data_IF_932088004515
#
_entry.id   IF_932088004515
#
_cell.length_a   1.000
_cell.length_b   1.000
_cell.length_c   1.000
_cell.angle_alpha   90.00
_cell.angle_beta   90.00
_cell.angle_gamma   90.00
#
_symmetry.space_group_name_H-M   'P 1'
#
loop_
_entity.id
_entity.type
_entity.pdbx_description
1 polymer ?
#
# COMPACT_ATOMS: atom_id res chain seq x y z
N UNK A 1 57.31 -8.70 31.06
CA UNK A 1 56.16 -10.01 30.66
C UNK A 1 54.97 -9.00 30.63
N UNK A 2 54.79 -8.86 29.25
CA UNK A 2 53.43 -8.16 28.75
C UNK A 2 52.34 -9.02 28.61
N UNK A 3 51.12 -9.14 28.85
CA UNK A 3 49.92 -10.24 28.85
C UNK A 3 49.25 -9.51 27.62
N UNK A 4 49.15 -10.65 26.46
CA UNK A 4 48.33 -10.38 25.40
C UNK A 4 47.15 -9.79 25.46
N UNK A 5 46.69 -8.94 25.18
CA UNK A 5 44.94 -8.49 25.26
C UNK A 5 44.80 -8.51 23.48
N UNK A 6 45.90 -7.83 23.06
CA UNK A 6 45.28 -7.91 21.06
C UNK A 6 45.05 -8.69 20.42
N UNK A 7 44.43 -10.45 20.91
CA UNK A 7 44.47 -10.92 19.86
C UNK A 7 42.81 -11.86 20.15
N UNK A 8 42.14 -11.36 21.46
CA UNK A 8 41.06 -11.42 21.79
C UNK A 8 39.76 -10.66 21.06
N UNK A 9 40.29 -9.58 20.60
CA UNK A 9 39.53 -8.57 20.38
C UNK A 9 39.61 -8.41 18.38
N UNK A 10 40.56 -8.69 18.01
CA UNK A 10 40.61 -8.82 16.68
C UNK A 10 39.95 -10.33 16.12
N UNK A 11 39.87 -11.06 17.13
CA UNK A 11 39.07 -12.65 16.88
C UNK A 11 37.79 -12.04 16.71
N UNK A 12 37.67 -11.78 17.77
CA UNK A 12 35.72 -11.15 17.70
C UNK A 12 35.30 -9.82 16.75
N UNK A 13 36.13 -9.13 16.32
CA UNK A 13 35.81 -8.14 14.93
C UNK A 13 35.45 -9.20 13.46
N UNK A 14 37.00 -10.16 13.63
CA UNK A 14 36.64 -10.93 12.26
C UNK A 14 35.80 -11.56 12.05
N UNK A 15 35.62 -12.47 13.54
CA UNK A 15 34.21 -13.54 13.46
C UNK A 15 33.04 -12.86 13.13
N UNK A 16 32.84 -11.28 13.22
CA UNK A 16 31.58 -10.37 13.28
C UNK A 16 31.33 -9.91 12.02
N UNK A 17 32.20 -9.86 11.13
CA UNK A 17 32.61 -9.28 9.53
C UNK A 17 32.38 -10.51 8.99
N UNK A 18 32.79 -11.97 8.80
CA UNK A 18 32.71 -13.38 8.56
C UNK A 18 31.17 -13.23 8.30
N UNK A 19 30.93 -13.68 9.78
CA UNK A 19 29.49 -14.00 10.40
C UNK A 19 28.55 -13.17 8.92
N UNK A 20 28.61 -11.97 8.77
CA UNK A 20 27.94 -11.08 7.99
C UNK A 20 27.84 -11.39 6.46
N UNK A 21 29.24 -11.09 6.28
CA UNK A 21 29.29 -11.73 4.78
C UNK A 21 29.13 -12.72 4.42
N UNK A 22 28.50 -13.84 5.52
CA UNK A 22 27.65 -15.26 5.20
C UNK A 22 26.36 -14.72 4.89
N UNK A 23 25.90 -14.55 6.13
CA UNK A 23 24.25 -13.88 5.95
C UNK A 23 24.50 -13.36 4.91
N UNK A 24 24.85 -11.81 4.29
CA UNK A 24 24.46 -11.20 3.13
C UNK A 24 24.51 -12.16 2.25
N UNK A 25 24.86 -12.93 1.82
CA UNK A 25 25.58 -14.25 0.64
C UNK A 25 24.15 -14.98 0.69
N UNK A 26 23.75 -15.57 2.12
CA UNK A 26 22.53 -16.35 2.37
C UNK A 26 21.19 -15.42 2.04
N UNK A 27 21.39 -14.76 1.98
CA UNK A 27 20.49 -12.96 1.66
C UNK A 27 20.06 -13.24 0.39
N UNK A 28 21.02 -13.36 -0.13
CA UNK A 28 20.74 -13.27 -2.24
C UNK A 28 20.50 -14.35 -2.19
N UNK A 29 21.04 -15.26 -2.28
CA UNK A 29 20.74 -16.88 -2.46
C UNK A 29 19.09 -16.80 -2.27
N UNK A 30 19.01 -17.16 -0.94
CA UNK A 30 17.19 -16.83 -0.70
C UNK A 30 16.50 -16.13 -1.65
N UNK A 31 17.09 -14.57 -2.02
CA UNK A 31 16.24 -13.80 -3.08
C UNK A 31 16.24 -14.57 -4.33
N UNK A 32 17.41 -15.04 -4.54
CA UNK A 32 16.98 -16.14 -5.83
C UNK A 32 16.30 -17.14 -6.18
N UNK A 33 16.14 -18.22 -4.88
CA UNK A 33 15.45 -19.05 -4.94
C UNK A 33 13.83 -19.11 -4.41
N UNK A 34 13.80 -17.79 -3.70
CA UNK A 34 12.47 -16.91 -3.71
C UNK A 34 11.87 -16.81 -5.16
N UNK A 35 12.63 -15.52 -5.41
CA UNK A 35 12.01 -15.48 -7.10
C UNK A 35 11.82 -16.55 -8.34
N UNK A 36 13.17 -17.28 -8.07
CA UNK A 36 12.63 -18.22 -8.89
C UNK A 36 11.75 -18.99 -9.22
N UNK A 37 11.27 -19.47 -8.05
CA UNK A 37 10.16 -20.05 -7.68
C UNK A 37 8.48 -19.09 -7.78
N UNK A 38 8.66 -18.34 -7.00
CA UNK A 38 7.41 -17.31 -6.76
C UNK A 38 7.01 -17.07 -9.01
N UNK A 39 7.62 -16.80 -9.23
CA UNK A 39 8.03 -16.74 -10.89
C UNK A 39 7.04 -17.83 -11.63
N UNK A 40 6.91 -18.94 -10.75
CA UNK A 40 6.41 -20.64 -11.50
C UNK A 40 5.04 -20.08 -11.10
N UNK A 41 4.56 -19.31 -9.98
CA UNK A 41 3.30 -19.29 -9.50
C UNK A 41 2.38 -17.95 -10.80
N UNK A 42 3.10 -17.74 -11.51
CA UNK A 42 2.48 -16.92 -12.67
C UNK A 42 1.51 -17.06 -13.36
N UNK A 43 0.50 -15.97 -14.14
CA UNK A 43 -0.03 -16.48 -14.94
C UNK A 43 -0.22 -15.41 -16.00
N UNK A 44 0.14 -15.41 -17.64
CA UNK A 44 0.45 -14.39 -18.38
C UNK A 44 1.53 -13.11 -18.10
N UNK A 45 2.23 -13.62 -17.01
CA UNK A 45 3.26 -12.81 -16.16
C UNK A 45 2.79 -12.08 -15.20
N UNK A 46 1.75 -11.71 -14.84
CA UNK A 46 0.82 -11.86 -13.63
C UNK A 46 0.76 -12.56 -12.35
N UNK A 47 -0.27 -12.09 -11.00
CA UNK A 47 -0.19 -12.65 -10.07
C UNK A 47 -1.32 -12.56 -9.16
N UNK A 48 -1.79 -13.48 -8.44
CA UNK A 48 -2.65 -13.42 -7.12
C UNK A 48 -2.30 -13.07 -5.98
N UNK A 49 -3.09 -13.13 -4.89
CA UNK A 49 -2.78 -12.67 -3.77
C UNK A 49 -2.14 -13.90 -3.16
N UNK A 50 -3.08 -14.94 -3.25
CA UNK A 50 -2.88 -16.75 -3.01
C UNK A 50 -2.93 -17.87 -3.83
N UNK A 51 -2.06 -18.59 -3.62
CA UNK A 51 -1.65 -19.96 -4.42
C UNK A 51 -1.71 -20.94 -3.35
N UNK A 52 -2.73 -22.49 -3.98
CA UNK A 52 -2.21 -23.25 -3.46
C UNK A 52 -0.89 -23.83 -3.88
N UNK A 53 -0.23 -25.01 -2.79
CA UNK A 53 0.96 -25.50 -2.56
C UNK A 53 1.46 -26.47 -4.10
N UNK A 54 0.57 -27.26 -4.24
CA UNK A 54 0.23 -27.68 -5.91
C UNK A 54 0.18 -26.67 -6.87
N UNK A 55 -0.22 -25.25 -6.85
CA UNK A 55 -0.45 -24.66 -7.86
C UNK A 55 -1.80 -24.69 -8.62
N UNK A 56 -2.50 -25.71 -8.31
CA UNK A 56 -4.00 -25.36 -9.04
C UNK A 56 -5.22 -24.54 -8.92
N UNK A 57 -5.00 -24.26 -7.48
CA UNK A 57 -6.52 -22.76 -7.08
C UNK A 57 -5.15 -21.44 -6.96
N UNK A 58 -5.97 -20.64 -7.29
CA UNK A 58 -5.32 -18.98 -6.78
C UNK A 58 -6.60 -18.07 -7.08
N UNK A 59 -6.23 -16.95 -6.23
CA UNK A 59 -7.26 -16.09 -5.35
C UNK A 59 -6.67 -15.00 -5.19
N UNK A 60 -7.59 -13.43 -5.57
CA UNK A 60 -7.42 -12.52 -4.83
C UNK A 60 -8.17 -11.96 -3.60
N UNK A 61 -9.33 -11.02 -3.93
CA UNK A 61 -10.10 -10.90 -3.06
C UNK A 61 -11.07 -11.94 -3.82
N UNK A 62 -11.27 -12.40 -5.01
CA UNK A 62 -12.58 -13.23 -5.62
C UNK A 62 -11.54 -14.49 -6.09
N UNK A 63 -11.54 -15.17 -6.00
CA UNK A 63 -11.65 -16.59 -6.99
C UNK A 63 -10.87 -16.05 -8.46
N UNK A 64 -9.70 -16.87 -8.87
CA UNK A 64 -9.35 -15.90 -10.40
C UNK A 64 -9.27 -17.32 -11.32
N UNK A 65 -9.69 -16.99 -12.40
CA UNK A 65 -9.73 -17.97 -13.57
C UNK A 65 -8.45 -18.42 -14.27
N UNK A 66 -8.01 -19.33 -14.80
CA UNK A 66 -7.09 -20.00 -15.78
C UNK A 66 -5.70 -18.67 -16.40
N UNK A 67 -6.61 -17.40 -16.61
CA UNK A 67 -5.96 -16.48 -17.67
C UNK A 67 -6.21 -15.15 -16.65
N UNK A 68 -6.73 -15.24 -15.46
CA UNK A 68 -7.03 -13.93 -14.59
C UNK A 68 -5.96 -13.90 -14.20
N UNK A 69 -5.56 -12.19 -13.51
CA UNK A 69 -4.30 -12.15 -12.82
C UNK A 69 -5.08 -10.17 -11.79
N UNK A 70 -4.38 -10.54 -10.86
CA UNK A 70 -5.17 -9.32 -9.77
C UNK A 70 -4.64 -8.35 -9.71
N UNK A 71 -4.99 -7.05 -9.65
CA UNK A 71 -4.73 -5.60 -10.02
C UNK A 71 -4.20 -5.26 -8.51
N UNK A 72 -5.14 -5.16 -7.70
CA UNK A 72 -5.22 -4.72 -6.35
C UNK A 72 -3.97 -6.03 -5.72
N UNK A 73 -3.30 -4.75 -4.58
CA UNK A 73 -2.21 -5.76 -4.15
C UNK A 73 -2.85 -6.17 -2.53
N UNK A 74 -2.44 -7.28 -2.54
CA UNK A 74 -0.56 -7.34 -2.98
C UNK A 74 -0.62 -8.30 -4.45
N UNK A 75 -1.09 -7.99 -5.49
CA UNK A 75 -1.03 -8.69 -6.66
C UNK A 75 0.08 -8.74 -7.60
N UNK A 76 -0.57 -7.87 -8.60
CA UNK A 76 0.53 -7.96 -9.83
C UNK A 76 1.74 -6.96 -9.43
N UNK A 77 1.19 -5.79 -9.57
CA UNK A 77 1.48 -4.64 -9.25
C UNK A 77 3.18 -4.61 -8.35
N UNK A 78 2.69 -5.22 -7.52
CA UNK A 78 3.60 -5.00 -5.42
C UNK A 78 4.61 -6.25 -6.14
N UNK A 79 4.02 -7.36 -6.56
CA UNK A 79 4.93 -8.99 -6.74
C UNK A 79 5.98 -8.29 -7.78
N UNK A 80 5.44 -7.55 -9.02
CA UNK A 80 6.55 -6.92 -10.05
C UNK A 80 7.47 -6.43 -9.68
N UNK A 81 7.27 -5.14 -8.53
CA UNK A 81 8.01 -4.52 -7.83
C UNK A 81 8.58 -5.00 -7.21
N UNK A 82 8.49 -6.02 -6.17
CA UNK A 82 8.80 -7.26 -5.20
C UNK A 82 10.47 -7.59 -6.24
N UNK A 83 10.14 -8.03 -7.36
CA UNK A 83 10.90 -8.83 -8.30
C UNK A 83 12.04 -7.78 -9.22
N UNK A 84 11.79 -6.46 -9.32
CA UNK A 84 12.11 -5.21 -10.27
C UNK A 84 13.01 -5.23 -8.66
N UNK A 85 13.10 -5.27 -7.44
CA UNK A 85 13.67 -5.06 -6.15
C UNK A 85 14.89 -6.17 -5.91
N UNK A 86 14.18 -7.29 -6.50
CA UNK A 86 15.36 -8.32 -6.27
C UNK A 86 16.46 -8.16 -7.13
N UNK A 87 16.31 -7.80 -8.84
CA UNK A 87 17.25 -8.27 -9.59
C UNK A 87 17.41 -6.58 -9.40
N UNK A 88 17.43 -5.62 -8.64
CA UNK A 88 18.50 -4.64 -8.41
C UNK A 88 19.31 -4.89 -7.09
N UNK A 89 19.06 -5.54 -6.64
CA UNK A 89 20.35 -6.11 -5.23
C UNK A 89 21.12 -7.38 -5.45
N UNK A 90 20.91 -7.92 -6.65
CA UNK A 90 20.95 -9.48 -6.94
C UNK A 90 21.92 -9.66 -8.33
N UNK A 91 21.66 -8.74 -9.17
CA UNK A 91 21.40 -8.91 -10.78
C UNK A 91 20.97 -10.15 -11.08
N UNK A 92 20.25 -11.07 -10.69
CA UNK A 92 19.30 -12.56 -11.12
C UNK A 92 18.54 -11.86 -11.80
N UNK A 93 19.17 -12.29 -13.37
CA UNK A 93 18.77 -12.11 -14.73
C UNK A 93 17.07 -12.67 -14.70
N UNK A 94 16.80 -14.10 -13.99
CA UNK A 94 15.09 -14.64 -13.57
C UNK A 94 14.33 -13.49 -13.34
N UNK A 95 14.34 -12.78 -12.01
CA UNK A 95 13.60 -11.87 -11.61
C UNK A 95 13.62 -10.73 -12.13
N UNK A 96 14.57 -10.30 -13.17
CA UNK A 96 14.45 -9.20 -14.13
C UNK A 96 13.29 -10.06 -14.54
N UNK A 97 13.63 -10.69 -15.82
CA UNK A 97 12.61 -11.13 -16.60
C UNK A 97 10.86 -11.50 -16.23
N UNK A 98 10.79 -11.84 -14.52
CA UNK A 98 9.58 -11.77 -14.10
C UNK A 98 8.86 -10.97 -14.11
N UNK A 99 9.78 -9.18 -13.40
CA UNK A 99 9.64 -8.12 -13.38
C UNK A 99 8.66 -7.46 -15.04
N UNK A 100 9.49 -7.69 -16.20
CA UNK A 100 9.21 -7.35 -17.41
C UNK A 100 7.76 -8.18 -17.76
N UNK A 101 7.92 -9.33 -17.49
CA UNK A 101 6.46 -10.12 -17.47
C UNK A 101 5.54 -9.39 -17.15
N UNK A 102 5.55 -9.51 -15.57
CA UNK A 102 4.54 -8.55 -15.16
C UNK A 102 4.18 -6.82 -15.37
N UNK A 103 4.84 -6.15 -15.97
CA UNK A 103 4.95 -5.15 -16.34
C UNK A 103 4.09 -5.33 -17.95
N UNK A 104 4.34 -6.68 -18.78
CA UNK A 104 3.88 -6.69 -20.26
C UNK A 104 2.47 -7.43 -19.98
N UNK A 105 1.87 -8.50 -19.01
CA UNK A 105 0.43 -8.71 -18.28
C UNK A 105 -0.10 -7.12 -18.46
N UNK A 106 0.83 -6.21 -17.22
CA UNK A 106 -0.22 -5.04 -16.81
C UNK A 106 -0.56 -3.92 -18.11
N UNK A 107 0.61 -3.69 -19.24
CA UNK A 107 -0.05 -2.91 -20.31
C UNK A 107 -1.07 -4.40 -21.19
N UNK A 108 -0.64 -5.27 -21.45
CA UNK A 108 -2.07 -6.10 -22.36
C UNK A 108 -3.03 -5.73 -20.97
N UNK A 109 -3.48 -5.80 -19.84
CA UNK A 109 -4.49 -5.57 -19.08
C UNK A 109 -5.06 -4.05 -19.02
N UNK A 110 -4.19 -2.79 -19.44
CA UNK A 110 -4.50 -1.52 -19.39
C UNK A 110 -5.66 -1.34 -20.75
N UNK A 111 -7.01 -0.28 -20.16
CA UNK A 111 -8.04 -0.54 -21.09
C UNK A 111 -7.70 0.55 -21.22
N UNK A 112 -8.85 0.79 -22.31
CA UNK A 112 -8.52 1.95 -23.24
C UNK A 112 -8.44 3.66 -22.67
N UNK A 113 -8.92 3.69 -21.21
CA UNK A 113 -9.11 5.21 -20.60
C UNK A 113 -7.80 4.89 -20.39
N UNK A 114 -6.96 4.35 -19.93
CA UNK A 114 -5.63 4.27 -19.84
C UNK A 114 -5.24 3.39 -18.38
N UNK A 115 -6.15 2.46 -17.65
CA UNK A 115 -6.15 2.29 -16.24
C UNK A 115 -6.37 1.04 -16.33
N UNK A 116 -6.61 0.76 -15.14
CA UNK A 116 -6.95 -0.58 -14.90
C UNK A 116 -8.33 -0.97 -13.86
N UNK A 117 -8.69 -2.01 -13.93
CA UNK A 117 -9.78 -2.41 -12.59
C UNK A 117 -9.11 -3.21 -11.42
N UNK A 118 -9.80 -4.06 -10.82
CA UNK A 118 -9.22 -4.95 -9.66
C UNK A 118 -8.56 -6.06 -10.36
N UNK A 119 -9.62 -6.45 -11.52
CA UNK A 119 -8.66 -7.75 -12.23
C UNK A 119 -8.33 -7.96 -13.50
N UNK A 120 -7.41 -8.33 -13.81
CA UNK A 120 -7.70 -8.69 -15.79
C UNK A 120 -7.87 -9.99 -15.84
N UNK A 121 -8.72 -10.39 -17.08
CA UNK A 121 -9.26 -11.12 -17.57
C UNK A 121 -8.94 -11.28 -19.13
N UNK A 122 -7.43 -12.06 -19.63
CA UNK A 122 -6.93 -12.03 -20.55
C UNK A 122 -8.28 -12.30 -21.79
N UNK A 123 -8.71 -14.06 -21.20
CA UNK A 123 -9.70 -14.44 -22.36
C UNK A 123 -11.06 -13.73 -21.93
N UNK A 124 -11.66 -12.99 -20.65
CA UNK A 124 -12.81 -12.47 -20.71
C UNK A 124 -12.80 -10.76 -20.92
N UNK A 125 -13.88 -10.21 -21.22
CA UNK A 125 -14.42 -9.14 -21.52
C UNK A 125 -13.86 -7.90 -20.64
N UNK A 126 -13.16 -6.92 -21.40
CA UNK A 126 -12.30 -5.65 -21.17
C UNK A 126 -13.04 -4.74 -20.05
N UNK A 127 -12.91 -4.94 -18.62
CA UNK A 127 -13.53 -3.67 -18.19
C UNK A 127 -13.80 -2.30 -18.63
N UNK A 128 -14.81 -1.68 -18.84
CA UNK A 128 -14.82 -0.42 -19.27
C UNK A 128 -14.87 0.32 -18.41
N UNK A 129 -14.31 0.34 -17.24
CA UNK A 129 -13.91 1.71 -16.43
C UNK A 129 -12.48 1.11 -16.00
N UNK A 130 -12.10 2.07 -14.98
CA UNK A 130 -10.92 2.12 -13.95
C UNK A 130 -11.40 2.36 -12.46
N UNK A 131 -10.16 1.61 -11.90
CA UNK A 131 -10.59 1.87 -10.15
C UNK A 131 -9.66 2.55 -9.76
N UNK A 132 -10.22 3.23 -8.68
CA UNK A 132 -9.18 4.13 -7.53
C UNK A 132 -8.82 3.26 -6.66
N UNK A 133 -10.03 2.44 -5.84
CA UNK A 133 -10.32 2.09 -4.74
C UNK A 133 -9.04 0.68 -4.53
N UNK A 134 -8.36 0.60 -3.50
CA UNK A 134 -7.29 -0.61 -3.22
C UNK A 134 -6.17 0.08 -3.93
N UNK A 135 -5.40 1.12 -4.06
CA UNK A 135 -4.49 1.18 -5.01
C UNK A 135 -4.07 0.31 -6.00
N UNK A 136 -5.19 0.01 -6.88
CA UNK A 136 -5.55 -0.50 -7.58
C UNK A 136 -4.51 0.24 -9.45
N UNK A 137 -5.56 1.18 -9.85
CA UNK A 137 -4.72 1.83 -10.74
C UNK A 137 -3.48 2.35 -10.54
N UNK A 138 -3.18 3.12 -9.63
CA UNK A 138 -2.02 3.51 -8.57
C UNK A 138 -1.20 2.99 -8.80
N UNK A 139 -0.68 1.60 -7.95
CA UNK A 139 0.27 0.34 -7.93
C UNK A 139 0.80 -0.08 -9.03
N UNK A 140 -0.14 0.03 -10.32
CA UNK A 140 0.07 -0.25 -11.51
C UNK A 140 0.59 0.59 -12.20
N UNK A 141 0.49 1.72 -11.98
CA UNK A 141 0.97 2.83 -12.46
C UNK A 141 2.24 3.21 -12.45
N UNK A 142 2.34 3.08 -10.62
CA UNK A 142 4.17 3.24 -9.91
C UNK A 142 4.82 2.43 -10.19
N UNK A 143 4.08 1.24 -10.08
CA UNK A 143 5.06 0.10 -10.81
C UNK A 143 5.85 -0.09 -12.29
N UNK A 144 4.92 0.66 -13.61
CA UNK A 144 5.02 0.64 -15.00
C UNK A 144 6.51 1.49 -14.85
N UNK A 145 6.07 3.03 -13.68
CA UNK A 145 7.16 4.51 -14.08
C UNK A 145 8.54 3.45 -13.38
N UNK A 146 8.86 2.72 -12.36
CA UNK A 146 9.84 2.08 -12.07
C UNK A 146 10.44 1.49 -13.27
N UNK A 147 9.99 0.63 -14.01
CA UNK A 147 10.25 -0.28 -14.96
C UNK A 147 10.68 0.85 -15.81
N UNK A 148 9.94 1.75 -16.19
CA UNK A 148 10.26 2.40 -17.36
C UNK A 148 12.01 3.60 -16.84
N UNK A 149 11.75 3.91 -15.74
CA UNK A 149 12.98 4.46 -14.74
C UNK A 149 14.31 3.18 -15.62
N UNK A 150 13.96 2.19 -14.79
CA UNK A 150 15.35 1.06 -15.12
C UNK A 150 15.66 0.99 -16.54
N UNK A 151 14.37 0.52 -17.30
CA UNK A 151 15.01 0.14 -18.60
C UNK A 151 14.67 0.97 -19.93
N UNK A 152 14.15 1.85 -19.52
CA UNK A 152 13.40 3.24 -20.48
C UNK A 152 13.29 2.53 -21.75
N UNK A 153 12.03 1.35 -21.62
CA UNK A 153 11.51 0.71 -22.87
C UNK A 153 10.13 1.84 -23.31
N UNK A 154 10.15 2.26 -24.40
CA UNK A 154 9.03 2.94 -25.29
C UNK A 154 7.57 2.28 -25.24
N UNK A 155 7.78 0.76 -24.98
CA UNK A 155 6.34 0.09 -24.57
C UNK A 155 5.96 1.12 -23.47
N UNK A 156 6.97 0.33 -22.43
CA UNK A 156 6.62 0.63 -21.07
C UNK A 156 6.45 2.31 -20.93
N UNK A 157 6.69 3.29 -21.30
CA UNK A 157 6.86 4.77 -21.48
C UNK A 157 5.18 5.17 -21.74
N UNK A 158 5.12 4.38 -23.13
CA UNK A 158 3.29 4.58 -23.41
C UNK A 158 2.42 4.13 -22.73
N UNK A 159 2.71 2.91 -21.80
CA UNK A 159 1.48 2.92 -21.11
C UNK A 159 1.99 3.68 -19.75
N UNK A 160 2.91 4.19 -19.07
CA UNK A 160 3.22 5.25 -17.92
C UNK A 160 2.33 6.42 -18.67
N UNK A 161 2.38 6.92 -19.69
CA UNK A 161 1.75 7.75 -20.51
C UNK A 161 0.41 7.94 -20.37
N UNK A 162 -0.06 7.16 -21.17
CA UNK A 162 -1.95 6.90 -21.03
C UNK A 162 -2.20 6.93 -19.06
N UNK A 163 -1.61 5.81 -18.67
CA UNK A 163 -1.81 6.16 -17.17
C UNK A 163 -1.81 7.56 -16.78
N UNK A 164 -0.55 8.15 -16.66
CA UNK A 164 -0.56 9.60 -16.23
C UNK A 164 -1.70 10.70 -17.17
N UNK A 165 -2.08 10.73 -18.40
CA UNK A 165 -2.75 11.15 -18.47
C UNK A 165 -4.50 10.99 -18.22
N UNK A 166 -4.44 9.63 -17.96
CA UNK A 166 -5.55 9.30 -17.32
C UNK A 166 -5.97 9.86 -16.04
N UNK A 167 -4.66 9.83 -14.67
CA UNK A 167 -4.97 10.52 -13.59
C UNK A 167 -5.32 12.04 -14.08
N UNK A 168 -4.47 12.82 -14.67
CA UNK A 168 -5.25 14.22 -14.95
C UNK A 168 -6.72 14.22 -15.43
N UNK A 169 -7.37 13.88 -16.28
CA UNK A 169 -8.41 14.01 -16.82
C UNK A 169 -9.41 13.11 -15.83
N UNK A 170 -9.28 12.40 -15.45
CA UNK A 170 -9.93 11.80 -13.95
C UNK A 170 -10.02 12.55 -13.03
N UNK A 171 -9.26 13.28 -12.84
CA UNK A 171 -9.72 14.31 -11.35
C UNK A 171 -10.60 15.69 -11.85
N UNK A 172 -11.73 15.47 -9.87
CA UNK A 172 -12.35 15.87 -10.23
C UNK A 172 -12.49 17.83 -10.51
N UNK A 173 -13.49 18.86 -10.70
CA UNK A 173 -13.38 19.90 -10.58
C UNK A 173 -12.83 20.82 -9.28
N UNK A 174 -13.27 19.71 -7.90
CA UNK A 174 -12.77 20.57 -6.48
C UNK A 174 -11.45 19.77 -6.50
N UNK A 175 -10.80 18.92 -7.60
CA UNK A 175 -9.37 18.73 -7.02
C UNK A 175 -9.08 17.27 -6.79
N UNK A 176 -10.18 16.54 -6.16
CA UNK A 176 -10.17 14.89 -5.48
C UNK A 176 -9.93 14.04 -6.92
N UNK A 177 -10.36 12.93 -6.72
CA UNK A 177 -10.71 11.69 -7.16
C UNK A 177 -11.65 10.93 -7.41
N UNK A 178 -12.64 10.03 -8.21
CA UNK A 178 -13.59 9.42 -8.11
C UNK A 178 -13.22 8.33 -7.13
N UNK A 179 -14.29 7.50 -6.95
CA UNK A 179 -13.76 6.00 -6.59
C UNK A 179 -13.47 5.18 -8.03
N UNK A 180 -14.75 5.32 -9.09
CA UNK A 180 -14.49 4.35 -10.35
C UNK A 180 -14.38 5.44 -11.59
N UNK A 181 -13.94 5.49 -12.67
CA UNK A 181 -14.15 6.57 -13.81
C UNK A 181 -14.05 5.36 -15.45
N UNK A 182 -15.17 6.02 -16.07
CA UNK A 182 -16.17 7.35 -16.35
C UNK A 182 -16.88 7.23 -15.64
N UNK A 183 -18.04 8.25 -15.33
CA UNK A 183 -18.97 8.23 -14.43
C UNK A 183 -19.78 7.11 -14.51
N UNK A 184 -20.19 6.76 -12.87
CA UNK A 184 -21.34 5.42 -13.02
C UNK A 184 -22.28 5.52 -12.63
N UNK A 185 -22.76 7.37 -11.93
CA UNK A 185 -24.47 7.75 -12.03
C UNK A 185 -24.47 7.33 -10.54
N UNK A 186 -23.54 6.87 -9.38
CA UNK A 186 -23.77 6.54 -8.36
C UNK A 186 -22.45 6.77 -7.24
N UNK A 187 -22.59 6.25 -5.81
CA UNK A 187 -21.39 6.88 -5.16
C UNK A 187 -20.24 6.98 -5.80
N UNK A 188 -19.94 5.99 -6.44
CA UNK A 188 -18.47 5.79 -7.20
C UNK A 188 -18.10 7.10 -7.78
N UNK A 189 -19.23 7.99 -8.56
CA UNK A 189 -18.68 9.51 -8.67
C UNK A 189 -17.83 10.24 -7.96
N UNK A 190 -17.82 10.18 -6.54
CA UNK A 190 -17.94 10.92 -5.67
C UNK A 190 -16.17 10.83 -5.25
N UNK A 191 -15.86 11.98 -4.50
CA UNK A 191 -14.59 12.38 -4.26
C UNK A 191 -14.29 11.36 -2.64
N UNK A 192 -12.82 9.66 -3.29
CA UNK A 192 -13.26 9.08 -2.54
C UNK A 192 -12.09 8.73 -1.29
N UNK A 193 -12.07 8.77 -0.37
CA UNK A 193 -10.88 8.89 0.52
C UNK A 193 -11.04 7.35 0.90
N UNK A 194 -12.01 6.72 1.37
CA UNK A 194 -12.36 5.45 1.44
C UNK A 194 -11.28 4.75 0.35
N UNK A 195 -10.91 3.69 1.64
CA UNK A 195 -9.81 2.64 1.35
C UNK A 195 -8.52 3.28 0.92
N UNK A 196 -7.98 4.24 0.81
CA UNK A 196 -6.88 5.38 0.83
C UNK A 196 -6.95 6.33 -0.96
N UNK A 197 -8.27 5.63 -1.37
CA UNK A 197 -8.38 6.46 -2.90
C UNK A 197 -7.59 7.34 -3.59
N UNK A 198 -7.76 8.66 -3.37
CA UNK A 198 -7.59 9.54 -3.16
C UNK A 198 -5.66 9.55 -2.71
N UNK A 199 -5.38 9.14 -1.42
CA UNK A 199 -4.52 9.03 -0.93
C UNK A 199 -3.41 8.90 -1.85
N UNK A 200 -3.50 7.30 -1.95
CA UNK A 200 -2.93 6.59 -3.39
C UNK A 200 -2.68 7.28 -4.70
N UNK A 201 -3.79 8.04 -4.85
CA UNK A 201 -3.96 9.00 -6.22
C UNK A 201 -2.40 9.93 -5.83
N UNK A 202 -2.43 10.94 -5.01
CA UNK A 202 -1.32 11.93 -4.45
C UNK A 202 -0.32 11.19 -4.21
N UNK A 203 -0.30 9.91 -3.95
CA UNK A 203 1.25 8.97 -3.90
C UNK A 203 1.72 8.85 -5.01
N UNK A 204 1.29 8.24 -6.20
CA UNK A 204 2.00 8.25 -7.48
C UNK A 204 1.97 9.36 -8.00
N UNK A 205 1.21 10.10 -7.98
CA UNK A 205 1.08 11.80 -8.56
C UNK A 205 2.66 12.46 -8.17
N UNK A 206 3.12 12.59 -6.80
CA UNK A 206 4.02 12.71 -6.24
C UNK A 206 5.63 12.22 -7.20
N UNK A 207 5.47 10.68 -6.98
CA UNK A 207 5.96 10.15 -7.69
C UNK A 207 6.17 11.03 -9.12
N UNK A 208 5.22 10.81 -9.77
CA UNK A 208 5.30 11.13 -11.25
C UNK A 208 5.76 12.62 -11.01
N UNK A 209 4.91 13.39 -10.58
CA UNK A 209 5.99 15.26 -10.73
C UNK A 209 7.26 15.24 -10.23
N UNK A 210 7.62 13.96 -9.39
CA UNK A 210 9.48 14.17 -9.36
C UNK A 210 10.51 13.60 -10.28
N UNK A 211 9.76 12.73 -11.26
CA UNK A 211 10.38 12.25 -11.86
C UNK A 211 10.14 12.81 -13.91
N UNK A 212 9.09 13.06 -14.00
CA UNK A 212 8.64 13.90 -15.00
C UNK A 212 8.53 15.44 -15.21
N UNK A 213 8.86 15.79 -15.78
CA UNK A 213 8.60 17.20 -15.95
C UNK A 213 7.51 17.45 -17.11
N UNK A 214 6.43 17.80 -16.39
CA UNK A 214 5.13 17.79 -16.76
C UNK A 214 4.58 18.43 -15.57
N UNK A 215 4.25 20.28 -16.15
CA UNK A 215 3.15 21.01 -15.10
C UNK A 215 2.03 20.60 -14.69
N UNK A 216 1.57 19.65 -15.56
CA UNK A 216 0.15 19.17 -14.92
C UNK A 216 0.14 18.61 -13.93
N UNK A 217 1.01 17.85 -13.61
CA UNK A 217 1.39 16.62 -12.37
C UNK A 217 1.18 17.72 -11.08
N UNK A 218 2.04 18.88 -11.34
CA UNK A 218 2.20 19.57 -10.23
C UNK A 218 1.09 20.39 -9.96
N UNK A 219 0.31 21.11 -10.92
CA UNK A 219 -1.09 21.44 -11.09
C UNK A 219 -2.18 20.52 -10.51
N UNK A 220 -1.82 19.18 -10.91
CA UNK A 220 -3.07 18.66 -10.04
C UNK A 220 -2.59 18.29 -8.82
N UNK A 221 -1.59 17.96 -8.21
CA UNK A 221 -1.30 17.92 -6.98
C UNK A 221 -1.31 19.79 -6.29
N UNK A 222 -1.41 20.59 -6.58
CA UNK A 222 -1.79 21.96 -6.17
C UNK A 222 -3.85 21.75 -5.79
N UNK A 223 -4.34 21.15 -7.30
CA UNK A 223 -5.89 20.90 -6.91
C UNK A 223 -5.92 19.95 -5.74
N UNK A 224 -5.98 18.87 -5.45
CA UNK A 224 -5.96 18.04 -4.56
C UNK A 224 -5.77 18.45 -3.14
N UNK A 225 -4.20 19.32 -3.18
CA UNK A 225 -4.14 20.06 -2.06
C UNK A 225 -4.76 20.58 -1.09
N UNK A 226 -5.68 21.89 -2.22
CA UNK A 226 -6.38 22.63 -1.87
C UNK A 226 -7.92 21.62 -1.86
N UNK A 227 -8.19 20.58 -2.62
CA UNK A 227 -9.55 19.74 -1.99
C UNK A 227 -9.26 19.35 -0.67
N UNK A 228 -8.19 18.68 -0.06
CA UNK A 228 -8.17 18.13 1.17
C UNK A 228 -8.20 19.32 2.35
N UNK A 229 -7.85 20.67 1.64
CA UNK A 229 -8.01 21.82 3.01
C UNK A 229 -9.69 22.22 2.98
N UNK A 230 -10.16 22.34 1.92
CA UNK A 230 -11.54 22.58 2.19
C UNK A 230 -12.64 21.67 2.31
N UNK A 231 -12.35 20.50 1.75
CA UNK A 231 -13.23 19.03 2.60
C UNK A 231 -12.84 18.71 3.88
N UNK A 232 -11.85 19.75 4.47
CA UNK A 232 -12.05 19.27 5.91
C UNK A 232 -13.12 20.25 6.79
N UNK A 233 -14.13 19.38 7.48
CA UNK A 233 -14.97 19.53 8.05
C UNK A 233 -14.67 20.32 9.38
N UNK A 234 -15.72 21.62 9.26
CA UNK A 234 -15.27 22.47 10.77
C UNK A 234 -15.22 22.13 12.32
N UNK A 235 -14.72 22.78 13.22
CA UNK A 235 -15.25 22.55 14.52
C UNK A 235 -16.14 22.35 14.74
N UNK A 236 -16.88 21.36 15.65
CA UNK A 236 -15.87 20.42 16.93
C UNK A 236 -14.85 19.48 16.24
N UNK A 237 -15.25 19.37 14.60
CA UNK A 237 -14.87 17.58 14.42
C UNK A 237 -13.94 17.73 13.01
N UNK A 238 -12.83 18.38 13.36
CA UNK A 238 -11.87 18.85 12.63
C UNK A 238 -11.11 17.78 11.67
N UNK A 239 -12.17 16.58 10.89
CA UNK A 239 -11.83 15.84 10.19
C UNK A 239 -12.22 15.74 8.63
N UNK A 240 -11.73 14.23 8.24
CA UNK A 240 -12.89 14.11 6.95
C UNK A 240 -13.68 13.13 6.95
N UNK A 241 -14.73 12.90 5.87
CA UNK A 241 -15.56 11.85 5.52
C UNK A 241 -14.68 10.73 4.69
N UNK A 242 -15.31 9.51 4.33
CA UNK A 242 -14.87 8.62 3.62
C UNK A 242 -15.41 9.07 2.05
N UNK A 243 -16.02 9.79 1.81
CA UNK A 243 -16.49 10.05 0.01
C UNK A 243 -17.46 11.77 0.76
N UNK A 244 -17.13 12.51 -0.56
CA UNK A 244 -17.57 13.71 -0.52
C UNK A 244 -18.45 14.13 -2.06
N UNK A 245 -19.43 14.60 -2.29
CA UNK A 245 -20.65 14.61 -3.27
C UNK A 245 -19.99 15.76 -4.14
N UNK A 246 -20.48 16.52 -5.17
CA UNK A 246 -20.41 17.68 -5.98
C UNK A 246 -20.11 18.72 -5.23
N UNK A 247 -20.79 18.49 -4.37
CA UNK A 247 -21.09 19.73 -3.32
C UNK A 247 -20.20 20.05 -1.60
N UNK A 248 -19.19 19.15 -1.66
CA UNK A 248 -18.38 19.21 -1.14
C UNK A 248 -18.81 18.49 0.46
N UNK A 249 -20.19 18.03 0.62
CA UNK A 249 -20.82 17.32 1.81
C UNK A 249 -20.68 15.55 1.80
N UNK A 250 -20.12 15.58 3.25
CA UNK A 250 -20.19 14.04 3.25
C UNK A 250 -21.50 13.22 3.11
N UNK A 251 -20.71 11.91 2.46
CA UNK A 251 -22.32 10.96 0.90
C UNK A 251 -21.91 9.95 1.49
N UNK A 252 -23.31 9.21 1.73
CA UNK A 252 -23.35 7.72 1.67
C UNK A 252 -22.88 6.92 0.51
N UNK A 253 -22.08 5.71 1.15
CA UNK A 253 -21.51 4.75 -0.30
C UNK A 253 -22.55 3.51 -0.24
N UNK A 254 -22.05 2.74 0.26
CA UNK A 254 -22.81 1.71 0.10
C UNK A 254 -23.65 1.61 1.59
N UNK A 255 -25.51 1.03 1.37
CA UNK A 255 -26.22 1.21 2.68
C UNK A 255 -25.87 0.97 4.05
N UNK A 256 -24.43 0.67 4.34
CA UNK A 256 -24.08 0.68 5.65
C UNK A 256 -23.15 1.58 6.01
N UNK A 257 -22.61 2.43 5.14
CA UNK A 257 -21.86 3.48 4.92
C UNK A 257 -22.01 5.05 4.74
N UNK A 258 -22.81 5.69 6.02
CA UNK A 258 -23.31 6.60 6.28
C UNK A 258 -22.25 8.14 6.10
N UNK A 259 -22.93 9.42 5.69
CA UNK A 259 -22.52 10.52 5.97
C UNK A 259 -22.11 10.80 7.47
N UNK A 260 -20.50 10.47 7.61
CA UNK A 260 -20.31 10.43 9.02
C UNK A 260 -18.85 11.15 9.10
N UNK A 261 -18.09 11.64 9.83
CA UNK A 261 -16.36 11.57 9.60
C UNK A 261 -15.79 10.22 10.28
N UNK A 262 -14.43 10.36 9.37
CA UNK A 262 -13.98 9.10 9.83
C UNK A 262 -12.22 9.01 9.98
N UNK A 263 -12.61 8.65 11.16
CA UNK A 263 -10.90 8.67 11.57
C UNK A 263 -9.61 7.99 11.17
N UNK A 264 -10.20 7.08 10.86
CA UNK A 264 -8.91 6.37 9.50
C UNK A 264 -8.81 7.03 8.22
N UNK A 265 -9.92 7.89 7.93
CA UNK A 265 -9.67 8.72 6.65
C UNK A 265 -9.06 10.34 6.98
N UNK A 266 -9.21 10.70 8.02
CA UNK A 266 -8.82 11.13 8.95
C UNK A 266 -7.28 11.40 9.06
N UNK A 267 -7.15 10.07 9.19
CA UNK A 267 -5.26 10.33 9.85
C UNK A 267 -4.59 9.83 8.31
N UNK A 268 -5.07 8.95 7.03
CA UNK A 268 -4.54 9.15 5.66
C UNK A 268 -4.77 10.37 5.56
N UNK A 269 -5.40 11.56 5.32
CA UNK A 269 -5.07 12.51 4.67
C UNK A 269 -4.15 13.53 5.98
N UNK A 270 -3.74 13.06 7.00
CA UNK A 270 -2.97 14.29 7.55
C UNK A 270 -1.60 13.63 7.00
N UNK A 271 -1.45 12.19 6.26
CA UNK A 271 -0.17 11.96 6.26
C UNK A 271 -0.03 12.78 4.73
N UNK A 272 -1.15 12.29 4.06
CA UNK A 272 -1.31 12.73 2.51
C UNK A 272 -0.64 14.54 2.48
N UNK A 273 -1.67 15.28 3.60
CA UNK A 273 -0.89 17.14 4.09
C UNK A 273 0.48 17.02 4.14
N UNK A 274 0.96 16.14 5.09
CA UNK A 274 2.47 16.53 5.52
C UNK A 274 3.25 15.75 3.86
N UNK A 275 2.89 15.21 3.12
CA UNK A 275 3.41 14.56 2.07
C UNK A 275 3.33 15.67 1.22
N UNK A 276 2.59 16.47 0.90
CA UNK A 276 2.17 17.18 0.05
C UNK A 276 2.88 18.77 0.40
N UNK A 277 2.95 19.03 1.66
CA UNK A 277 4.02 20.06 2.38
C UNK A 277 5.62 20.00 1.90
N UNK A 278 5.82 18.51 1.83
CA UNK A 278 6.93 18.64 1.75
C UNK A 278 7.42 18.71 0.35
N UNK A 279 6.67 17.85 -0.74
CA UNK A 279 6.77 18.11 -2.02
C UNK A 279 6.56 19.27 -2.81
N UNK A 280 5.28 19.89 -2.22
CA UNK A 280 5.13 21.23 -2.46
C UNK A 280 6.19 22.32 -2.21
N UNK A 281 6.70 22.27 -1.00
CA UNK A 281 7.51 23.22 -0.28
C UNK A 281 6.50 24.00 0.24
N UNK A 282 5.51 23.74 1.10
CA UNK A 282 4.46 24.87 1.40
C UNK A 282 4.12 24.52 3.01
N UNK A 283 4.42 25.20 3.35
CA UNK A 283 3.65 24.85 5.42
C UNK A 283 2.31 25.51 5.37
N UNK A 284 1.10 25.42 4.62
CA UNK A 284 0.20 25.57 4.64
C UNK A 284 -0.39 24.75 4.64
N UNK A 285 -0.10 23.56 4.44
CA UNK A 285 -0.88 22.07 4.13
C UNK A 285 -0.89 21.73 5.23
N UNK A 286 0.10 22.25 6.23
CA UNK A 286 0.49 21.39 8.05
C UNK A 286 -0.51 22.35 8.41
N UNK A 287 -1.61 23.53 8.93
CA UNK A 287 -2.12 24.17 9.27
C UNK A 287 -3.33 23.68 9.87
N UNK A 288 -4.17 22.82 9.04
CA UNK A 288 -5.19 21.55 9.84
C UNK A 288 -4.98 21.10 10.33
N UNK A 289 -3.53 20.12 10.49
CA UNK A 289 -3.39 18.81 11.44
C UNK A 289 -3.51 18.66 12.77
N UNK A 290 -3.13 20.29 13.57
CA UNK A 290 -3.63 20.62 14.82
C UNK A 290 -4.42 20.03 15.43
N UNK A 291 -5.52 20.63 14.84
CA UNK A 291 -6.89 20.46 15.32
C UNK A 291 -7.73 18.95 14.98
N UNK A 292 -6.94 18.33 13.77
CA UNK A 292 -7.55 17.06 13.78
C UNK A 292 -6.64 16.34 14.69
N UNK A 293 -5.34 16.23 15.16
CA UNK A 293 -5.27 15.34 15.55
C UNK A 293 -5.61 15.71 17.36
N UNK A 294 -6.00 16.32 17.86
CA UNK A 294 -6.73 16.56 18.82
C UNK A 294 -7.96 15.70 18.35
N UNK A 295 -8.75 16.30 17.34
CA UNK A 295 -10.19 15.33 17.61
C UNK A 295 -9.71 13.46 17.34
N UNK A 296 -8.81 13.19 16.95
CA UNK A 296 -8.48 11.96 16.87
C UNK A 296 -7.85 11.77 18.27
N UNK A 297 -7.46 11.93 19.23
CA UNK A 297 -7.37 12.06 20.50
C UNK A 297 -8.95 11.80 21.25
N UNK A 298 -9.69 12.84 21.03
CA UNK A 298 -10.84 12.73 21.53
C UNK A 298 -11.96 12.13 21.38
N UNK A 299 -11.90 11.12 19.62
CA UNK A 299 -12.68 10.56 19.89
C UNK A 299 -12.71 9.34 20.11
N UNK A 300 -11.43 9.18 20.58
CA UNK A 300 -10.99 7.48 20.98
C UNK A 300 -12.19 6.76 22.04
N UNK A 301 -12.99 5.44 21.47
CA UNK A 301 -13.61 5.00 22.61
C UNK A 301 -13.10 4.30 23.55
N UNK A 302 -13.68 3.86 24.74
CA UNK A 302 -13.41 3.47 25.96
C UNK A 302 -12.80 2.28 25.67
N UNK A 303 -12.90 1.58 24.76
CA UNK A 303 -12.09 0.47 24.40
C UNK A 303 -10.84 0.60 23.94
N UNK A 304 -10.26 1.82 23.53
CA UNK A 304 -9.16 1.82 22.84
C UNK A 304 -9.47 1.46 21.32
N UNK A 305 -10.21 1.83 20.78
CA UNK A 305 -10.28 1.86 19.11
C UNK A 305 -11.40 2.77 19.26
N UNK A 306 -11.15 3.24 17.78
CA UNK A 306 -11.81 4.01 16.98
C UNK A 306 -12.63 3.82 15.91
N UNK A 307 -14.07 4.59 15.89
CA UNK A 307 -15.58 4.08 15.53
C UNK A 307 -14.42 4.90 14.08
N UNK A 308 -15.15 3.47 13.38
CA UNK A 308 -14.93 3.71 11.44
C UNK A 308 -15.74 5.14 11.16
N UNK A 309 -16.88 5.13 11.63
CA UNK A 309 -17.67 6.65 11.11
C UNK A 309 -18.32 6.82 12.77
N UNK A 310 -18.06 8.26 13.10
CA UNK A 310 -18.45 9.18 14.13
C UNK A 310 -19.41 10.24 13.23
N UNK A 311 -20.69 10.28 14.03
CA UNK A 311 -21.97 10.96 13.13
C UNK A 311 -21.72 12.48 13.63
N UNK A 312 -21.90 13.20 12.51
CA UNK A 312 -21.80 14.82 12.35
C UNK A 312 -22.65 15.12 12.85
N UNK A 313 -21.94 16.20 13.96
CA UNK A 313 -22.12 17.13 15.39
C UNK A 313 -22.60 16.84 16.66
N UNK A 314 -22.25 15.56 16.96
CA UNK A 314 -22.11 15.07 18.32
C UNK A 314 -20.94 14.09 18.85
N UNK A 315 -19.70 14.07 17.87
CA UNK A 315 -19.03 12.97 18.52
C UNK A 315 -19.11 11.26 19.13
N UNK A 316 -20.17 10.88 18.45
CA UNK A 316 -20.59 9.51 19.24
C UNK A 316 -20.13 8.53 17.77
N UNK A 317 -19.46 7.51 18.08
CA UNK A 317 -19.71 6.60 17.63
C UNK A 317 -21.21 6.06 16.45
N UNK A 318 -21.02 6.33 15.29
CA UNK A 318 -22.34 5.57 14.20
C UNK A 318 -22.54 4.04 13.58
N UNK A 319 -22.96 3.50 13.97
CA UNK A 319 -23.20 1.45 13.28
C UNK A 319 -24.72 1.85 12.49
N UNK A 320 -24.44 1.14 10.53
CA UNK A 320 -25.17 0.66 9.96
C UNK A 320 -25.35 -0.62 9.92
N UNK A 321 -26.02 -1.05 10.00
CA UNK A 321 -26.77 -2.34 8.91
C UNK A 321 -26.99 -2.12 7.39
N UNK A 322 -26.93 -3.00 6.58
CA UNK A 322 -27.48 -3.48 5.78
C UNK A 322 -28.84 -3.08 5.60
N UNK A 323 -28.97 -2.50 4.50
CA UNK A 323 -30.34 -1.39 4.42
C UNK A 323 -30.75 -0.07 5.19
N UNK A 324 -29.08 0.72 5.16
CA UNK A 324 -29.58 1.90 6.25
C UNK A 324 -30.65 1.77 7.46
N UNK A 325 -30.06 0.31 7.77
CA UNK A 325 -30.82 0.42 9.39
C UNK A 325 -29.96 1.10 10.67
N UNK A 326 -29.68 1.95 11.35
CA UNK A 326 -29.20 2.10 12.33
C UNK A 326 -29.17 1.11 12.90
N UNK A 327 -27.94 1.29 14.17
CA UNK A 327 -28.10 -0.04 15.33
C UNK A 327 -27.44 0.92 16.25
N UNK A 328 -27.41 0.45 17.61
CA UNK A 328 -26.53 1.40 18.42
C UNK A 328 -25.16 1.18 19.33
N UNK A 329 -25.05 -0.61 18.79
CA UNK A 329 -23.94 -0.69 19.25
C UNK A 329 -23.36 -1.87 18.20
N UNK A 330 -21.84 -2.70 18.16
CA UNK A 330 -21.88 -3.56 16.86
C UNK A 330 -21.95 -5.21 17.52
N UNK A 331 -22.52 -5.04 18.50
CA UNK A 331 -23.28 -6.20 18.75
C UNK A 331 -24.66 -6.50 18.38
N UNK A 332 -25.33 -5.48 17.50
CA UNK A 332 -26.87 -5.41 17.25
C UNK A 332 -26.62 -5.74 15.50
N UNK A 333 -25.57 -5.91 15.06
CA UNK A 333 -25.24 -6.20 13.59
C UNK A 333 -25.27 -7.20 13.12
N UNK A 334 -25.73 -7.87 11.77
CA UNK A 334 -26.05 -9.02 11.59
C UNK A 334 -24.89 -9.81 11.28
N UNK A 335 -24.61 -10.84 11.53
CA UNK A 335 -23.36 -11.95 11.51
C UNK A 335 -22.13 -11.56 10.59
N UNK A 336 -23.07 -10.90 8.71
CA UNK A 336 -21.62 -10.98 7.93
C UNK A 336 -21.35 -9.65 8.36
N UNK A 337 -21.90 -8.28 8.83
CA UNK A 337 -21.19 -7.05 9.14
C UNK A 337 -20.56 -6.84 10.01
N UNK A 338 -21.13 -7.49 10.82
CA UNK A 338 -20.09 -7.59 12.42
C UNK A 338 -18.62 -8.25 12.42
N UNK A 339 -18.93 -9.49 11.44
CA UNK A 339 -17.54 -9.77 11.31
C UNK A 339 -16.51 -9.57 9.87
N UNK A 340 -17.42 -9.09 9.07
CA UNK A 340 -17.15 -8.86 7.55
C UNK A 340 -16.68 -7.76 7.58
N UNK A 341 -16.97 -6.32 8.37
CA UNK A 341 -16.75 -5.31 8.38
C UNK A 341 -16.03 -4.92 9.82
N UNK A 342 -14.54 -3.99 9.41
CA UNK A 342 -14.09 -3.31 10.40
C UNK A 342 -14.94 -2.03 11.31
N UNK A 343 -15.73 -2.10 11.72
CA UNK A 343 -16.46 -0.82 12.21
C UNK A 343 -15.70 0.11 13.52
N UNK A 344 -14.63 -0.60 14.08
CA UNK A 344 -14.15 -0.16 14.73
C UNK A 344 -12.39 -0.70 14.72
N UNK A 345 -11.59 0.14 15.14
CA UNK A 345 -9.89 -0.03 14.22
C UNK A 345 -8.83 0.37 15.41
N UNK A 346 -8.15 -0.16 15.47
CA UNK A 346 -7.16 0.39 16.45
C UNK A 346 -5.97 1.04 15.13
N UNK A 347 -6.03 2.83 15.68
CA UNK A 347 -5.24 3.59 15.19
C UNK A 347 -3.83 4.09 15.49
N UNK A 348 -3.87 3.55 17.10
CA UNK A 348 -2.95 4.02 18.15
C UNK A 348 -1.35 4.01 17.46
N UNK A 349 -0.75 3.47 16.70
CA UNK A 349 0.67 2.87 16.40
C UNK A 349 0.75 4.14 15.28
N UNK A 350 -0.24 4.44 14.27
CA UNK A 350 -0.43 4.80 13.05
C UNK A 350 -0.44 6.70 13.02
N UNK A 351 -0.91 6.99 14.75
CA UNK A 351 -1.91 7.88 15.27
C UNK A 351 -0.52 8.78 15.60
N UNK A 352 0.43 7.41 16.32
CA UNK A 352 1.38 8.11 17.44
C UNK A 352 2.59 8.43 16.33
N UNK A 353 2.54 7.55 15.07
CA UNK A 353 3.35 7.84 14.25
C UNK A 353 3.42 9.46 13.61
N UNK A 354 1.87 9.52 12.85
CA UNK A 354 1.52 10.62 12.60
C UNK A 354 1.86 12.24 13.17
N UNK A 355 1.71 11.87 15.18
CA UNK A 355 2.03 12.69 15.47
C UNK A 355 3.93 13.06 15.62
N UNK A 356 4.37 12.48 15.54
CA UNK A 356 6.05 12.26 15.36
C UNK A 356 6.59 13.24 14.46
N UNK A 357 5.82 12.46 13.36
CA UNK A 357 6.19 12.99 11.99
C UNK A 357 5.70 14.98 11.71
N UNK A 358 4.21 15.04 12.27
CA UNK A 358 3.94 16.50 12.37
C UNK A 358 4.73 17.40 13.49
N UNK A 359 4.88 16.76 14.79
CA UNK A 359 5.74 17.55 15.23
C UNK A 359 7.03 18.10 14.56
N UNK A 360 7.70 16.92 14.51
CA UNK A 360 9.37 17.12 13.15
C UNK A 360 9.13 18.14 12.53
N UNK A 361 8.02 18.14 11.44
CA UNK A 361 7.49 18.92 10.30
C UNK A 361 6.83 20.21 10.88
N UNK A 362 6.77 20.56 11.86
CA UNK A 362 6.35 21.56 12.50
C UNK A 362 7.13 22.65 13.35
N UNK A 363 7.97 21.95 13.91
CA UNK A 363 8.82 22.82 14.61
C UNK A 363 10.30 22.78 13.86
N UNK A 364 10.27 22.29 12.22
CA UNK A 364 11.45 22.58 11.79
C UNK A 364 11.98 23.91 11.44
N UNK A 365 10.83 24.75 11.04
CA UNK A 365 11.16 26.23 10.49
C UNK A 365 10.67 26.14 8.85
N UNK A 366 11.25 26.61 8.35
CA UNK A 366 11.60 26.67 6.54
C UNK A 366 11.68 25.11 6.27
N UNK A 367 12.69 24.51 6.89
CA UNK A 367 13.10 23.05 6.52
C UNK A 367 11.70 22.23 6.69
N UNK A 368 11.50 21.78 5.67
CA UNK A 368 10.96 20.70 5.14
C UNK A 368 10.80 18.99 5.12
N UNK A 369 12.38 18.84 5.23
CA UNK A 369 12.64 17.71 4.47
C UNK A 369 12.44 16.98 5.95
N UNK A 370 12.33 15.25 6.10
CA UNK A 370 11.66 14.32 6.40
C UNK A 370 12.63 13.61 7.23
N UNK A 371 13.87 13.96 6.40
CA UNK A 371 15.11 13.52 7.36
C UNK A 371 14.90 11.95 7.64
N UNK A 372 15.74 10.92 6.80
CA UNK A 372 15.19 9.29 7.45
C UNK A 372 16.18 9.29 8.61
N UNK A 373 15.45 8.53 9.16
CA UNK A 373 15.05 8.06 10.26
C UNK A 373 16.50 7.59 10.64
N UNK A 374 18.30 8.23 11.48
CA UNK A 374 18.96 7.48 11.57
C UNK A 374 18.70 5.88 12.04
N UNK A 375 19.30 5.02 10.88
CA UNK A 375 19.53 3.77 11.33
C UNK A 375 20.62 3.25 12.37
N UNK A 376 19.65 3.47 13.33
CA UNK A 376 20.15 2.96 14.71
C UNK A 376 20.70 1.85 14.97
N UNK A 377 21.12 0.96 16.06
CA UNK A 377 22.11 -0.41 16.68
C UNK A 377 20.80 -1.43 16.54
N UNK A 378 19.79 -0.76 17.53
CA UNK A 378 18.55 -1.65 17.60
C UNK A 378 18.10 -2.46 15.79
N UNK A 379 17.61 -1.42 15.60
CA UNK A 379 16.83 -1.33 13.91
C UNK A 379 17.44 -2.23 13.52
N UNK A 380 18.89 -2.43 13.37
CA UNK A 380 20.00 -3.20 12.63
C UNK A 380 20.26 -4.73 12.98
N UNK A 381 19.98 -4.70 14.39
CA UNK A 381 20.00 -5.83 14.83
C UNK A 381 18.52 -6.85 14.57
N UNK A 382 17.68 -6.32 14.68
CA UNK A 382 16.57 -6.47 14.20
C UNK A 382 16.45 -6.99 12.71
N UNK A 383 16.92 -6.22 12.10
CA UNK A 383 16.99 -6.12 10.39
C UNK A 383 17.66 -7.90 10.61
N UNK A 384 18.75 -7.93 10.79
CA UNK A 384 19.40 -9.56 11.24
C UNK A 384 19.17 -10.50 11.32
N UNK A 385 18.21 -10.42 12.34
CA UNK A 385 17.47 -11.44 13.48
C UNK A 385 16.45 -11.69 12.37
N UNK A 386 15.48 -11.22 11.53
CA UNK A 386 14.64 -11.06 10.58
C UNK A 386 15.09 -12.14 9.60
N UNK A 387 16.11 -11.61 8.93
CA UNK A 387 16.61 -11.92 7.89
C UNK A 387 16.56 -13.17 7.60
N UNK A 388 17.47 -14.08 8.83
CA UNK A 388 17.69 -15.69 9.35
C UNK A 388 16.21 -15.94 9.52
N UNK A 389 15.40 -15.30 10.24
CA UNK A 389 13.78 -16.21 9.98
C UNK A 389 13.54 -16.48 9.03
N UNK A 390 13.85 -15.15 8.13
CA UNK A 390 13.16 -15.36 6.46
C UNK A 390 13.86 -16.44 5.86
N UNK A 391 15.42 -16.88 6.16
CA UNK A 391 15.69 -17.92 5.29
C UNK A 391 15.64 -18.45 5.99
N UNK A 392 15.63 -19.31 7.34
CA UNK A 392 15.38 -20.32 7.51
C UNK A 392 13.55 -21.31 7.45
N UNK A 393 13.03 -19.97 7.26
CA UNK A 393 11.48 -20.29 6.61
C UNK A 393 11.55 -20.93 5.36
N UNK A 394 12.45 -20.31 4.65
CA UNK A 394 12.52 -20.89 3.14
C UNK A 394 12.88 -22.44 3.08
N UNK A 395 11.92 -22.91 2.46
CA UNK A 395 12.13 -24.70 2.11
C UNK A 395 12.97 -24.75 1.06
N UNK A 396 13.67 -26.47 0.69
CA UNK A 396 14.64 -26.56 -0.26
C UNK A 396 13.78 -26.33 -1.51
N UNK A 397 12.82 -25.89 -2.07
CA UNK A 397 12.21 -25.63 -3.27
C UNK A 397 11.91 -23.90 -3.72
N UNK A 398 12.68 -23.40 -2.53
CA UNK A 398 13.07 -21.69 -2.10
C UNK A 398 11.58 -21.28 -2.01
N UNK A 399 10.06 -21.97 -1.23
CA UNK A 399 9.25 -21.49 -1.03
C UNK A 399 8.92 -21.05 0.59
N UNK A 400 8.27 -19.67 0.44
CA UNK A 400 7.78 -19.16 2.01
C UNK A 400 6.57 -19.82 1.67
N UNK A 401 5.81 -20.98 2.44
CA UNK A 401 4.33 -21.43 3.01
C UNK A 401 4.14 -20.86 3.83
N UNK A 402 2.93 -20.55 3.97
CA UNK A 402 2.39 -20.50 5.18
C UNK A 402 1.33 -21.55 5.46
N UNK A 403 1.55 -22.59 6.27
CA UNK A 403 1.03 -23.64 7.13
C UNK A 403 -0.07 -23.37 7.90
N UNK A 404 -0.93 -24.32 7.33
CA UNK A 404 -2.44 -24.09 8.63
C UNK A 404 -2.76 -22.59 8.53
N UNK A 405 -2.82 -22.06 7.21
CA UNK A 405 -3.32 -20.86 7.09
C UNK A 405 -4.95 -20.80 6.88
N UNK A 406 -5.51 -19.88 8.03
CA UNK A 406 -7.30 -19.99 8.15
C UNK A 406 -7.58 -18.63 8.25
N UNK A 407 -8.53 -19.08 6.64
CA UNK A 407 -8.83 -17.90 6.22
C UNK A 407 -10.90 -18.19 6.59
N UNK A 408 -11.75 -16.89 5.55
CA UNK A 408 -13.05 -17.59 5.26
C UNK A 408 -13.11 -18.38 3.77
N UNK A 409 -14.17 -19.51 4.52
CA UNK A 409 -14.52 -20.12 3.06
C UNK A 409 -15.59 -19.34 2.51
N UNK A 410 -14.98 -18.84 1.01
CA UNK A 410 -16.15 -18.18 0.07
C UNK A 410 -16.50 -19.13 -0.67
N UNK A 411 -18.04 -19.00 -0.64
CA UNK A 411 -19.17 -19.77 -1.49
C UNK A 411 -20.35 -19.09 -2.46
N UNK A 412 -19.94 -18.72 -3.78
CA UNK A 412 -20.58 -18.09 -4.76
C UNK A 412 -21.63 -18.12 -4.57
N UNK A 413 -22.30 -16.35 -4.04
CA UNK A 413 -23.34 -16.31 -4.33
C UNK A 413 -23.92 -16.38 -2.88
N UNK A 414 -23.36 -16.73 -2.07
CA UNK A 414 -23.71 -16.50 -0.45
C UNK A 414 -23.18 -15.70 0.46
N UNK A 415 -23.85 -15.18 1.30
CA UNK A 415 -22.82 -15.18 2.14
C UNK A 415 -22.47 -15.77 3.31
N UNK A 416 -21.29 -15.04 3.84
CA UNK A 416 -20.35 -15.96 4.83
C UNK A 416 -21.41 -16.44 5.83
N UNK A 417 -21.05 -17.65 6.08
CA UNK A 417 -22.09 -18.68 7.23
C UNK A 417 -21.26 -19.09 8.29
N UNK A 418 -20.06 -18.54 8.90
CA UNK A 418 -19.17 -18.89 9.71
C UNK A 418 -17.89 -19.08 10.11
N UNK A 419 -18.22 -20.52 8.09
CA UNK A 419 -17.00 -21.48 8.18
C UNK A 419 -15.47 -21.02 7.81
N UNK A 420 -14.78 -21.35 8.57
CA UNK A 420 -13.51 -21.38 8.19
C UNK A 420 -12.56 -22.34 7.02
N UNK A 421 -11.87 -22.10 6.35
CA UNK A 421 -11.04 -23.14 5.54
C UNK A 421 -9.10 -23.02 6.56
N UNK A 422 -8.43 -24.41 5.93
CA UNK A 422 -7.11 -24.30 6.78
C UNK A 422 -6.49 -25.13 5.56
N UNK A 423 -5.71 -24.60 5.68
CA UNK A 423 -4.61 -24.86 4.30
C UNK A 423 -3.90 -24.11 4.22
N UNK A 424 -1.85 -25.10 3.65
CA UNK A 424 -1.40 -24.62 3.27
C UNK A 424 -0.98 -23.67 2.39
N UNK A 425 -0.51 -22.43 2.35
CA UNK A 425 -0.58 -21.66 0.83
C UNK A 425 0.64 -20.66 0.58
N UNK A 426 1.02 -20.45 -0.85
CA UNK A 426 1.83 -19.40 -1.12
C UNK A 426 1.26 -17.74 -0.76
N UNK A 427 1.71 -16.97 -0.25
CA UNK A 427 1.51 -15.55 -0.16
C UNK A 427 2.00 -14.92 -0.73
N UNK A 428 1.95 -13.80 -1.58
CA UNK A 428 2.05 -12.78 -2.26
C UNK A 428 2.57 -11.79 -1.63
N UNK A 429 1.90 -11.32 -0.63
CA UNK A 429 2.48 -10.65 0.87
C UNK A 429 3.30 -10.85 1.50
N UNK A 430 3.82 -12.61 1.80
CA UNK A 430 5.01 -12.95 2.85
C UNK A 430 6.13 -13.04 1.32
N UNK A 431 6.04 -13.49 0.27
CA UNK A 431 6.84 -12.97 -0.40
C UNK A 431 7.58 -11.63 -0.39
N UNK A 432 6.93 -10.38 -0.95
CA UNK A 432 7.03 -9.42 -1.23
C UNK A 432 7.57 -8.68 0.33
N UNK A 433 7.04 -8.96 0.96
CA UNK A 433 7.77 -8.20 2.53
C UNK A 433 9.09 -9.17 2.71
N UNK A 434 9.28 -10.41 2.45
CA UNK A 434 10.18 -11.39 2.77
C UNK A 434 11.28 -10.59 1.25
N UNK A 435 11.37 -10.63 0.20
CA UNK A 435 12.25 -10.05 -0.62
C UNK A 435 12.41 -8.37 -0.07
N UNK A 436 11.68 -7.35 0.17
CA UNK A 436 12.07 -6.37 0.28
C UNK A 436 12.81 -6.35 2.13
N UNK A 437 12.69 -7.35 2.68
CA UNK A 437 13.36 -7.47 3.97
C UNK A 437 14.86 -7.86 3.65
N UNK A 438 14.95 -9.14 3.09
CA UNK A 438 16.12 -9.68 2.42
C UNK A 438 17.00 -8.37 1.33
N UNK A 439 16.30 -7.72 0.16
CA UNK A 439 16.97 -6.71 -0.16
C UNK A 439 17.33 -5.67 0.30
N UNK A 440 16.84 -5.23 1.14
CA UNK A 440 16.91 -3.81 2.50
C UNK A 440 18.64 -4.55 2.90
N UNK A 441 18.32 -5.47 3.41
CA UNK A 441 19.65 -5.96 3.95
C UNK A 441 20.84 -5.46 3.43
N UNK A 442 20.65 -6.57 2.09
CA UNK A 442 22.11 -6.90 1.21
C UNK A 442 22.45 -5.16 0.21
N UNK A 443 21.04 -4.62 0.53
CA UNK A 443 21.92 -2.98 0.01
C UNK A 443 22.48 -1.93 1.42
N UNK A 444 22.28 -1.84 2.42
CA UNK A 444 22.96 -1.97 3.60
C UNK A 444 24.34 -2.09 3.61
N UNK A 445 24.50 -3.24 3.05
CA UNK A 445 26.21 -3.36 2.64
C UNK A 445 26.94 -3.09 1.26
N UNK A 446 25.93 -3.18 0.81
CA UNK A 446 26.47 -2.56 -1.03
C UNK A 446 27.12 -1.09 -0.80
N UNK A 447 26.16 -0.25 -0.11
CA UNK A 447 26.68 1.00 -0.10
C UNK A 447 27.62 1.34 1.23
N UNK A 448 28.02 0.64 2.05
CA UNK A 448 29.21 0.29 2.85
C UNK A 448 30.52 0.11 2.32
N UNK A 449 30.54 -0.61 0.75
CA UNK A 449 31.84 -0.83 0.19
C UNK A 449 32.09 0.43 -0.59
N UNK A 450 31.33 1.54 -1.07
CA UNK A 450 31.61 2.66 -1.31
C UNK A 450 31.82 3.94 -0.47
N UNK A 451 31.97 4.17 0.84
CA UNK A 451 31.85 5.32 1.62
C UNK A 451 33.67 5.37 1.65
N UNK A 452 34.46 6.08 1.45
CA UNK A 452 35.90 5.64 1.63
C UNK A 452 36.00 5.86 3.26
N UNK A 453 36.94 4.92 3.58
CA UNK A 453 37.64 4.90 5.18
C UNK A 453 37.83 6.34 5.89
#
# INVERSE_FOLDING_TARGET
MIPRVSHLILFFVLSSAVLRADLQRDAIHAIERGTKYFATTSVEGGYGWYVTTDLKQRWGEGDLGEKDIEIQPPGTPSVGMAMLRAYEVTEYNPAMRAAKAAAEALIKGQNELGGWSHVVRFDGPNDRFVSFDDDQTQSALSFLMAMERKFKDDTVWKAVERGLNLMTSSQLSHGGWPHRYPRQGNYHDYATFNDQGINDCIRVMIEADSNYANPQLRNSLLAVARFLMISQLPPPQPGWAQQYNQYLQPAWARSFEPPAVCPSATLHNLNSLMDLAVHLNDRQYLEPIHDALRWLDDTQLPNGLWARFVEIGTGKALYYDLGRIRVDSTEELSTDRRYGYGYETDLSAGLEKAKKRFDSLWNRGQDLDDGNNPMNKEWFMNLERRVKEIIDAQDSKGRWVTEKDRFKKRIPGQRWNGEYVEMDRISSRVFIDNIETLADYVDIFRRKKVMPQ
#
